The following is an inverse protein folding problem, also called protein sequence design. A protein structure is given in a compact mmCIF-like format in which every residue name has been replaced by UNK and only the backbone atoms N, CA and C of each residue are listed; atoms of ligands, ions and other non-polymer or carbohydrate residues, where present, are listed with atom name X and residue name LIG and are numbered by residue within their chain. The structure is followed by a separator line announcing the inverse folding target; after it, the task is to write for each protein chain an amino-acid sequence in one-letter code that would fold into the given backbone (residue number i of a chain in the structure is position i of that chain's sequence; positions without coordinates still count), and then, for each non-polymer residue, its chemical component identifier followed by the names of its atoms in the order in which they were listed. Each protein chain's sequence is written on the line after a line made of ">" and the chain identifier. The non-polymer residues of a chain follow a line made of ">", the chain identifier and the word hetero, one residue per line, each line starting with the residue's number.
data_IF_721755061630
#
_entry.id   IF_721755061630
#
_cell.length_a   1.000
_cell.length_b   1.000
_cell.length_c   1.000
_cell.angle_alpha   90.00
_cell.angle_beta   90.00
_cell.angle_gamma   90.00
#
_symmetry.space_group_name_H-M   'P 1'
#
loop_
_entity.id
_entity.type
_entity.pdbx_description
1 polymer ?
#
# COMPACT_ATOMS: atom_id res chain seq x y z
N UNK A 1 21.16 -14.54 9.40
CA UNK A 1 19.55 -14.22 9.57
C UNK A 1 20.02 -13.01 8.29
N UNK A 2 18.76 -12.57 7.38
CA UNK A 2 18.80 -11.98 6.88
C UNK A 2 18.56 -10.52 7.43
N UNK A 3 19.19 -9.72 7.60
CA UNK A 3 19.19 -8.16 8.07
C UNK A 3 18.31 -7.55 7.31
N UNK A 4 16.83 -7.20 8.18
CA UNK A 4 15.80 -6.44 7.39
C UNK A 4 16.08 -4.79 6.46
N UNK A 5 16.26 -5.10 5.82
CA UNK A 5 17.04 -3.69 4.85
C UNK A 5 15.76 -2.92 4.85
N UNK A 6 15.71 -1.55 6.06
CA UNK A 6 14.59 -0.46 5.83
C UNK A 6 14.71 0.09 5.27
N UNK A 7 13.90 1.36 4.07
CA UNK A 7 14.08 2.48 3.56
C UNK A 7 13.51 3.40 3.92
N UNK A 8 14.02 4.50 4.50
CA UNK A 8 13.51 5.88 4.80
C UNK A 8 12.53 6.35 3.53
N UNK A 9 11.48 6.65 3.91
CA UNK A 9 10.22 7.11 2.92
C UNK A 9 9.78 8.54 3.10
N UNK A 10 9.83 9.91 2.72
CA UNK A 10 9.48 11.38 3.10
C UNK A 10 7.97 11.10 3.19
N UNK A 11 6.87 10.72 4.89
CA UNK A 11 5.63 10.96 4.75
C UNK A 11 5.80 12.50 4.79
N UNK A 12 4.10 12.99 3.99
CA UNK A 12 3.82 14.31 4.17
C UNK A 12 3.66 14.20 5.78
N UNK A 13 3.79 15.51 6.56
CA UNK A 13 3.09 15.76 8.27
C UNK A 13 1.94 15.53 8.10
N UNK A 14 0.83 16.03 7.59
CA UNK A 14 -0.56 15.73 7.35
C UNK A 14 -0.87 14.56 7.70
N UNK A 15 0.17 13.66 6.76
CA UNK A 15 -0.64 11.98 6.59
C UNK A 15 0.08 11.31 8.05
N UNK A 16 1.27 12.11 8.15
CA UNK A 16 1.94 11.51 9.72
C UNK A 16 0.76 11.47 10.95
N UNK A 17 0.38 12.97 11.03
CA UNK A 17 -0.26 13.88 12.49
C UNK A 17 -1.71 12.43 12.14
N UNK A 18 -2.55 12.64 11.00
CA UNK A 18 -3.51 11.15 10.58
C UNK A 18 -3.23 9.86 11.18
N UNK A 19 -2.48 9.35 10.81
CA UNK A 19 -2.06 8.16 11.55
C UNK A 19 -1.57 8.16 13.15
N UNK A 20 -1.43 9.18 13.24
CA UNK A 20 -0.83 9.26 15.11
C UNK A 20 -2.10 9.53 15.53
N UNK A 21 -2.90 10.49 15.05
CA UNK A 21 -4.36 10.26 15.35
C UNK A 21 -4.95 9.27 15.69
N UNK A 22 -5.13 8.42 14.86
CA UNK A 22 -5.43 7.03 14.62
C UNK A 22 -5.15 6.40 16.04
N UNK A 23 -3.78 6.15 16.29
CA UNK A 23 -3.07 5.39 17.06
C UNK A 23 -3.45 5.69 18.45
N UNK A 24 -3.05 6.96 18.47
CA UNK A 24 -3.84 7.54 19.96
C UNK A 24 -5.39 7.54 20.08
N UNK A 25 -5.70 7.64 18.97
CA UNK A 25 -7.46 6.91 19.74
C UNK A 25 -7.37 5.67 20.28
N UNK A 26 -6.59 4.32 20.07
CA UNK A 26 -7.06 3.72 20.79
C UNK A 26 -7.57 2.30 20.23
N UNK A 27 -8.54 3.05 19.03
CA UNK A 27 -9.73 2.49 18.69
C UNK A 27 -9.57 1.00 17.60
N UNK A 28 -8.31 1.27 16.94
CA UNK A 28 -7.61 0.17 15.97
C UNK A 28 -6.77 -0.68 16.68
N UNK A 29 -6.30 -0.77 17.57
CA UNK A 29 -5.15 -1.77 18.56
C UNK A 29 -3.63 -1.00 17.49
N UNK A 30 -3.43 -0.50 16.63
CA UNK A 30 -1.65 -0.34 16.96
C UNK A 30 -1.44 0.31 17.70
N UNK A 31 -0.38 -0.09 17.92
CA UNK A 31 0.99 0.15 18.50
C UNK A 31 1.14 1.14 18.53
N UNK A 32 1.89 1.45 17.12
CA UNK A 32 2.53 2.36 16.68
C UNK A 32 1.93 2.90 15.12
N UNK A 33 2.19 4.08 14.73
CA UNK A 33 2.36 4.81 13.51
C UNK A 33 2.82 3.91 12.48
N UNK A 34 3.90 3.36 12.82
CA UNK A 34 4.85 2.12 11.62
C UNK A 34 3.97 1.16 11.29
N UNK A 35 3.51 0.22 12.20
CA UNK A 35 2.55 -0.65 12.86
C UNK A 35 1.46 -0.54 11.94
N UNK A 36 0.90 0.55 11.88
CA UNK A 36 -0.64 0.86 10.99
C UNK A 36 -0.18 1.16 9.55
N UNK A 37 1.00 1.86 9.46
CA UNK A 37 1.85 2.06 7.83
C UNK A 37 2.05 0.90 6.92
N UNK A 38 3.18 -0.11 7.98
CA UNK A 38 3.01 -1.49 7.12
C UNK A 38 1.88 -2.37 6.75
N UNK A 39 1.01 -2.05 8.18
CA UNK A 39 -0.27 -2.81 7.64
C UNK A 39 -1.38 -2.22 6.17
N UNK A 40 -1.44 -1.10 6.26
CA UNK A 40 -2.03 -0.07 5.23
C UNK A 40 -0.85 -0.50 4.02
N UNK A 41 0.06 -0.60 4.20
CA UNK A 41 1.19 -0.83 2.71
C UNK A 41 0.79 -2.34 2.29
N UNK A 42 0.96 -2.99 2.69
CA UNK A 42 0.72 -4.59 2.55
C UNK A 42 -0.41 -4.83 1.80
N UNK A 43 -1.62 -4.34 2.85
CA UNK A 43 -2.68 -4.07 2.45
C UNK A 43 -3.10 -3.97 0.67
N UNK A 44 -2.60 -2.61 0.60
CA UNK A 44 -3.03 -2.01 -0.35
C UNK A 44 -1.85 -2.80 -1.64
N UNK A 45 -0.86 -3.18 -1.53
CA UNK A 45 0.05 -3.74 -2.59
C UNK A 45 -0.53 -5.57 -2.67
N UNK A 46 -1.18 -6.04 -1.65
CA UNK A 46 -1.99 -7.53 -2.54
C UNK A 46 -3.06 -6.88 -3.12
N UNK A 47 -3.96 -5.61 -3.12
CA UNK A 47 -5.06 -5.16 -3.84
C UNK A 47 -4.55 -4.68 -5.04
N UNK A 48 -3.49 -3.69 -5.11
CA UNK A 48 -2.96 -3.51 -6.32
C UNK A 48 -2.68 -4.52 -7.14
N UNK A 49 -2.07 -5.49 -6.76
CA UNK A 49 -1.24 -6.51 -7.03
C UNK A 49 -2.52 -8.08 -7.85
N UNK A 50 -3.85 -7.38 -7.42
CA UNK A 50 -4.78 -7.91 -8.31
C UNK A 50 -5.60 -7.23 -8.96
N UNK A 51 -5.31 -6.25 -9.27
CA UNK A 51 -5.50 -4.83 -10.19
C UNK A 51 -4.58 -5.18 -11.20
N UNK A 52 -3.94 -4.98 -11.27
CA UNK A 52 -2.84 -5.24 -12.08
C UNK A 52 -2.82 -6.82 -12.69
N UNK A 53 -3.30 -7.35 -12.00
CA UNK A 53 -3.02 -9.14 -12.91
C UNK A 53 -4.48 -9.20 -13.74
N UNK A 54 -5.69 -7.91 -13.29
CA UNK A 54 -6.48 -7.88 -14.31
C UNK A 54 -6.25 -6.94 -15.67
N UNK A 55 -5.57 -6.38 -15.62
CA UNK A 55 -5.19 -5.34 -16.64
C UNK A 55 -4.28 -5.61 -18.01
N UNK A 56 -3.89 -7.20 -17.57
CA UNK A 56 -2.58 -7.68 -18.64
C UNK A 56 -3.55 -8.55 -19.46
N UNK A 57 -5.14 -8.33 -19.36
CA UNK A 57 -5.44 -8.60 -20.38
C UNK A 57 -5.34 -7.65 -21.50
N UNK A 58 -4.61 -7.16 -22.47
CA UNK A 58 -4.83 -6.36 -23.14
C UNK A 58 -6.05 -6.60 -24.40
N UNK A 59 -7.31 -6.16 -24.62
CA UNK A 59 -8.30 -6.43 -25.19
C UNK A 59 -7.32 -7.27 -26.98
N UNK A 60 -7.49 -8.43 -26.88
CA UNK A 60 -7.59 -8.62 -28.08
C UNK A 60 -8.16 -7.93 -29.18
N UNK A 61 -8.38 -6.61 -29.95
CA UNK A 61 -9.20 -6.22 -30.62
C UNK A 61 -8.00 -6.82 -31.97
N UNK A 62 -8.58 -7.85 -32.68
CA UNK A 62 -8.18 -7.64 -33.83
C UNK A 62 -9.39 -7.18 -34.87
N UNK A 63 -8.91 -6.73 -35.29
CA UNK A 63 -9.75 -6.36 -36.82
C UNK A 63 -8.48 -5.69 -38.18
N UNK A 64 -8.56 -6.94 -39.02
CA UNK A 64 -7.83 -6.60 -40.26
C UNK A 64 -7.31 -5.54 -40.95
N UNK A 65 -5.63 -5.41 -41.75
CA UNK A 65 -5.01 -5.25 -42.25
C UNK A 65 -5.42 -4.70 -44.03
N UNK A 66 -5.59 -3.77 -44.18
CA UNK A 66 -5.53 -3.47 -45.76
C UNK A 66 -4.43 -4.02 -46.24
#
# INVERSE_FOLDING_TARGET
>A
MPRKRYRMIGLPEDLYLQCEKIVKSGRHGYSSVSELVKESVRRRLEELRRYFREEEKPERCGMEEP
#
